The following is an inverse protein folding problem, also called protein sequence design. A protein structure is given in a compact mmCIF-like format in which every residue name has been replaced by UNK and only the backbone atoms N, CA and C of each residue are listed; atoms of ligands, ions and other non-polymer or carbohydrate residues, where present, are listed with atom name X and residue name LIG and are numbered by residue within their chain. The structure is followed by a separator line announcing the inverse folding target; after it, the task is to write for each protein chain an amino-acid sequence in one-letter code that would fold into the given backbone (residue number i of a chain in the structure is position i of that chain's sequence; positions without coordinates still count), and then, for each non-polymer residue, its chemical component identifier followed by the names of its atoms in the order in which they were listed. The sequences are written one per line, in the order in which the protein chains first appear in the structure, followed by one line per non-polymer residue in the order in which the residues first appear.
data_IF_614843163663
#
_entry.id   IF_614843163663
#
_cell.length_a   1.000
_cell.length_b   1.000
_cell.length_c   1.000
_cell.angle_alpha   90.00
_cell.angle_beta   90.00
_cell.angle_gamma   90.00
#
_symmetry.space_group_name_H-M   'P 1'
#
loop_
_entity.id
_entity.type
_entity.pdbx_description
1 polymer ?
#
# COMPACT_ATOMS: atom_id res chain seq x y z
N UNK A 1 -34.32 -7.35 -11.70
CA UNK A 1 -33.21 -7.42 -12.00
C UNK A 1 -31.59 -7.33 -11.21
N UNK A 2 -31.00 -8.46 -11.13
CA UNK A 2 -30.10 -8.67 -10.61
C UNK A 2 -29.01 -7.42 -10.49
N UNK A 3 -28.61 -6.26 -9.47
CA UNK A 3 -27.66 -5.39 -9.35
C UNK A 3 -26.74 -5.69 -9.07
N UNK A 4 -25.44 -6.08 -9.69
CA UNK A 4 -24.28 -6.76 -9.30
C UNK A 4 -24.00 -5.17 -8.91
N UNK A 5 -23.92 -5.45 -7.55
CA UNK A 5 -22.93 -4.38 -6.46
C UNK A 5 -21.46 -4.60 -7.13
N UNK A 6 -20.90 -4.29 -7.73
CA UNK A 6 -19.27 -3.24 -7.81
C UNK A 6 -19.11 -3.67 -6.17
N UNK A 7 -17.47 -4.02 -5.93
CA UNK A 7 -17.41 -3.61 -4.47
C UNK A 7 -17.30 -2.11 -4.12
N UNK A 8 -17.85 -1.67 -3.89
CA UNK A 8 -17.85 0.01 -3.71
C UNK A 8 -16.73 0.00 -2.57
N UNK A 9 -15.41 0.52 -3.54
CA UNK A 9 -14.31 0.49 -2.68
C UNK A 9 -14.38 1.53 -1.36
N UNK A 10 -13.99 0.71 -0.22
CA UNK A 10 -14.52 1.27 0.78
C UNK A 10 -14.14 3.27 1.09
N UNK A 11 -15.23 3.72 1.59
CA UNK A 11 -14.84 5.24 1.78
C UNK A 11 -15.05 5.06 3.36
N UNK A 12 -13.39 4.43 3.65
CA UNK A 12 -12.43 4.60 4.76
C UNK A 12 -10.65 5.18 4.33
N UNK A 13 -9.77 5.99 4.58
CA UNK A 13 -8.60 6.62 4.32
C UNK A 13 -8.31 5.68 4.52
N UNK A 14 -7.74 5.67 2.97
CA UNK A 14 -6.74 4.58 2.48
C UNK A 14 -5.34 4.57 3.63
N UNK A 15 -5.38 3.25 4.35
CA UNK A 15 -3.85 2.97 5.15
C UNK A 15 -2.85 4.01 5.03
N UNK A 16 -2.15 4.82 5.68
CA UNK A 16 -1.24 5.35 5.13
C UNK A 16 -0.01 4.62 4.76
N UNK A 17 0.75 5.38 4.07
CA UNK A 17 1.77 4.58 3.46
C UNK A 17 2.61 4.31 5.02
N UNK A 18 2.82 5.31 5.93
CA UNK A 18 3.65 4.68 6.55
C UNK A 18 3.38 2.96 7.49
N UNK A 19 1.70 3.08 7.29
CA UNK A 19 0.99 1.43 7.79
C UNK A 19 1.52 0.49 6.85
N UNK A 20 1.18 1.09 5.76
CA UNK A 20 1.78 0.21 4.29
C UNK A 20 2.66 -0.73 4.40
N UNK A 21 4.07 0.51 4.27
CA UNK A 21 5.70 0.14 5.04
C UNK A 21 5.63 -0.77 6.53
N UNK A 22 4.90 -0.26 7.58
CA UNK A 22 5.42 -1.30 8.38
C UNK A 22 5.04 -3.00 8.49
N UNK A 23 3.73 -2.80 7.73
CA UNK A 23 2.98 -4.68 7.45
C UNK A 23 4.27 -4.79 6.24
N UNK A 24 4.62 -4.14 5.22
CA UNK A 24 5.72 -5.12 4.55
C UNK A 24 7.16 -4.88 4.83
N UNK A 25 7.48 -4.50 5.80
CA UNK A 25 9.02 -4.74 6.14
C UNK A 25 9.29 -5.79 6.54
N UNK A 26 8.53 -6.57 7.34
CA UNK A 26 9.01 -7.75 7.74
C UNK A 26 9.08 -8.71 6.65
N UNK A 27 8.36 -8.63 5.28
CA UNK A 27 7.80 -9.05 4.34
C UNK A 27 9.16 -9.41 2.78
N UNK A 28 9.65 -8.07 3.30
CA UNK A 28 10.86 -7.62 2.16
C UNK A 28 12.13 -7.50 2.78
N UNK A 29 13.39 -8.01 1.74
CA UNK A 29 14.47 -7.47 2.40
C UNK A 29 14.83 -5.96 2.93
N UNK A 30 15.88 -5.68 3.67
CA UNK A 30 15.72 -4.32 4.13
C UNK A 30 16.76 -3.66 2.74
N UNK A 31 17.43 -4.13 1.77
CA UNK A 31 17.20 -3.78 0.64
C UNK A 31 16.25 -3.41 0.34
N UNK A 32 15.60 -3.80 -0.04
CA UNK A 32 14.01 -3.08 -0.97
C UNK A 32 13.12 -1.87 -0.03
N UNK A 33 13.07 -2.46 1.05
CA UNK A 33 12.27 -1.44 2.31
C UNK A 33 13.40 0.08 2.47
N UNK A 34 14.67 -0.07 1.99
CA UNK A 34 15.51 0.99 1.96
C UNK A 34 15.36 1.89 0.45
N UNK A 35 15.22 1.11 -0.61
CA UNK A 35 14.26 2.26 -2.02
C UNK A 35 13.09 2.46 -1.93
N UNK A 36 12.44 1.38 -0.89
CA UNK A 36 11.05 1.68 -0.73
C UNK A 36 10.79 3.20 -0.44
N UNK A 37 12.03 3.23 1.26
CA UNK A 37 11.85 4.69 1.89
C UNK A 37 12.33 5.85 1.10
N UNK A 38 13.84 5.52 0.31
CA UNK A 38 14.28 7.02 -0.64
C UNK A 38 12.94 7.24 -1.39
N UNK A 39 11.90 6.18 -1.82
CA UNK A 39 11.06 7.22 -2.78
C UNK A 39 9.88 7.60 -2.01
N UNK A 40 9.54 7.32 -0.77
CA UNK A 40 8.85 7.70 0.17
C UNK A 40 9.40 9.67 0.73
N UNK A 41 11.07 9.47 0.75
CA UNK A 41 11.10 10.86 1.00
C UNK A 41 11.20 11.96 -0.43
N UNK A 42 11.65 10.94 -1.56
CA UNK A 42 11.09 12.13 -2.69
C UNK A 42 9.56 12.40 -2.90
N UNK A 43 8.30 11.14 -2.63
CA UNK A 43 7.12 11.47 -2.38
C UNK A 43 6.97 13.10 -1.43
N UNK A 44 6.88 13.20 -0.24
CA UNK A 44 6.95 14.04 0.43
C UNK A 44 8.12 15.25 0.27
N UNK A 45 8.99 15.45 -0.58
CA UNK A 45 9.37 16.58 -1.05
C UNK A 45 8.87 16.32 -2.26
N UNK A 46 7.34 16.04 -2.60
CA UNK A 46 6.51 16.38 -3.65
C UNK A 46 7.18 16.28 -5.40
N UNK A 47 8.62 15.31 -5.26
CA UNK A 47 9.11 15.00 -6.57
C UNK A 47 8.53 14.19 -7.37
N UNK A 48 8.09 12.64 -6.29
CA UNK A 48 6.78 11.72 -6.95
C UNK A 48 5.47 11.60 -6.59
N UNK A 49 4.49 11.48 -7.55
CA UNK A 49 3.40 11.38 -6.77
C UNK A 49 2.65 10.31 -6.36
N UNK A 50 1.71 10.56 -5.73
CA UNK A 50 1.01 8.82 -5.50
C UNK A 50 0.97 7.91 -6.44
N UNK A 51 0.70 8.40 -7.43
CA UNK A 51 0.42 7.18 -8.20
C UNK A 51 1.98 6.47 -8.51
N UNK A 52 3.07 7.33 -8.56
CA UNK A 52 4.33 6.44 -9.01
C UNK A 52 4.85 5.60 -7.74
N UNK A 53 4.73 6.21 -6.51
CA UNK A 53 4.93 5.30 -5.77
C UNK A 53 4.51 4.36 -5.05
N UNK A 54 3.15 3.91 -5.79
CA UNK A 54 2.38 2.64 -5.92
C UNK A 54 2.82 2.19 -6.97
N UNK A 55 2.96 2.63 -8.18
CA UNK A 55 3.88 1.70 -9.05
C UNK A 55 5.13 1.03 -8.82
N UNK A 56 6.15 1.93 -7.87
CA UNK A 56 6.89 1.64 -7.36
C UNK A 56 7.16 0.17 -6.38
N UNK A 57 5.84 0.62 -5.38
CA UNK A 57 5.54 -0.54 -5.08
C UNK A 57 5.27 -1.75 -5.42
N UNK A 58 4.27 -1.59 -6.41
CA UNK A 58 4.26 -2.28 -7.26
C UNK A 58 5.31 -3.78 -7.52
N UNK A 59 6.44 -2.86 -8.09
CA UNK A 59 7.31 -3.60 -8.53
C UNK A 59 8.61 -4.17 -7.77
N UNK A 60 8.83 -3.56 -6.84
CA UNK A 60 9.35 -3.87 -5.48
C UNK A 60 8.68 -5.08 -4.53
N UNK A 61 7.64 -4.71 -4.21
CA UNK A 61 6.88 -6.00 -3.43
C UNK A 61 6.53 -6.70 -4.37
N UNK A 62 5.51 -6.70 -5.33
CA UNK A 62 4.78 -7.78 -5.84
C UNK A 62 3.13 -6.94 -5.98
N UNK A 63 2.39 -7.41 -6.75
CA UNK A 63 1.12 -7.15 -6.55
C UNK A 63 0.80 -8.21 -5.63
N UNK A 64 1.42 -9.57 -5.54
CA UNK A 64 0.77 -10.67 -4.73
C UNK A 64 0.54 -9.90 -2.94
N UNK A 65 2.08 -9.66 -2.92
CA UNK A 65 2.14 -8.92 -1.64
C UNK A 65 1.69 -7.56 -1.22
N UNK A 66 1.43 -6.81 -2.25
CA UNK A 66 0.99 -5.12 -2.02
C UNK A 66 -0.62 -5.99 -1.95
N UNK A 67 -1.70 -6.82 -2.38
CA UNK A 67 -3.19 -6.81 -2.28
C UNK A 67 -2.64 -7.70 -1.12
N UNK A 68 -1.85 -8.70 -0.81
CA UNK A 68 -2.25 -8.97 0.47
C UNK A 68 -2.16 -8.39 1.79
N UNK A 69 -1.12 -7.30 1.76
CA UNK A 69 -1.32 -6.82 2.67
C UNK A 69 -2.32 -5.58 3.12
N UNK A 70 -3.20 -4.94 1.66
CA UNK A 70 -3.98 -4.16 1.96
C UNK A 70 -4.94 -4.96 2.47
N UNK A 71 -4.84 -6.01 2.08
CA UNK A 71 -6.55 -6.86 2.27
C UNK A 71 -5.96 -7.36 4.32
N UNK A 72 -5.12 -7.54 4.91
CA UNK A 72 -4.93 -7.84 5.91
C UNK A 72 -4.52 -6.42 6.90
N UNK A 73 -4.46 -5.28 6.36
CA UNK A 73 -4.50 -3.65 7.03
C UNK A 73 -6.17 -3.82 6.80
N UNK A 74 -6.97 -4.25 5.81
CA UNK A 74 -8.07 -3.58 6.24
C UNK A 74 -9.06 -4.47 7.20
N UNK A 75 -8.74 -6.08 7.49
CA UNK A 75 -9.23 -6.83 8.30
C UNK A 75 -8.92 -6.04 9.89
N UNK A 76 -7.64 -5.58 9.92
CA UNK A 76 -7.15 -5.24 11.29
C UNK A 76 -8.55 -3.92 11.37
N UNK A 77 -8.48 -3.10 10.46
CA UNK A 77 -9.05 -1.63 11.01
C UNK A 77 -10.52 -1.86 11.18
N UNK A 78 -11.37 -3.06 10.51
CA UNK A 78 -12.49 -3.19 10.76
C UNK A 78 -13.06 -3.66 12.06
N UNK A 79 -11.66 -4.14 12.86
CA UNK A 79 -11.77 -5.03 13.97
C UNK A 79 -11.92 -4.45 15.24
N UNK A 80 -12.05 -2.87 14.96
CA UNK A 80 -11.94 -1.70 16.73
C UNK A 80 -13.65 -1.38 16.95
#
# INVERSE_FOLDING_TARGET
GTATSLPKAPTSPWVSFPMLFDAIRDKVPAKDMEVINMHYLDFKSKKMTRADLVKKLRVIVGDALLGATITGLQRKVLSS
#
